data_IF_299497101561
#
_entry.id   IF_299497101561
#
_cell.length_a   1.000
_cell.length_b   1.000
_cell.length_c   1.000
_cell.angle_alpha   90.00
_cell.angle_beta   90.00
_cell.angle_gamma   90.00
#
_symmetry.space_group_name_H-M   'P 1'
#
loop_
_entity.id
_entity.type
_entity.pdbx_description
1 polymer ?
#
# COMPACT_ATOMS: atom_id res chain seq x y z
N UNK A 1 37.72 12.43 -8.27
CA UNK A 1 36.14 11.84 -8.68
C UNK A 1 34.92 12.19 -7.72
N UNK A 2 34.47 13.26 -8.31
CA UNK A 2 33.33 13.64 -7.66
C UNK A 2 32.08 12.34 -7.77
N UNK A 3 31.94 11.78 -7.26
CA UNK A 3 30.50 10.52 -7.16
C UNK A 3 29.47 11.51 -7.66
N UNK A 4 28.60 11.91 -8.89
CA UNK A 4 27.60 12.27 -9.15
C UNK A 4 26.48 11.14 -8.59
N UNK A 5 25.58 11.09 -7.97
CA UNK A 5 24.45 10.64 -7.23
C UNK A 5 23.49 11.33 -7.89
N UNK A 6 22.84 10.26 -9.14
CA UNK A 6 21.49 10.83 -9.76
C UNK A 6 20.01 10.88 -8.33
N UNK A 7 19.51 11.63 -7.86
CA UNK A 7 18.78 11.96 -7.22
C UNK A 7 17.75 9.50 -7.11
N UNK A 8 17.54 9.85 -8.34
CA UNK A 8 16.75 8.01 -8.55
C UNK A 8 17.86 7.31 -8.04
N UNK A 9 19.27 7.03 -7.62
CA UNK A 9 19.75 6.00 -7.53
C UNK A 9 20.14 5.87 -5.74
N UNK A 10 19.54 7.25 -5.01
CA UNK A 10 19.33 7.04 -3.65
C UNK A 10 17.60 6.72 -2.81
N UNK A 11 17.99 5.91 -1.85
CA UNK A 11 17.02 5.84 -1.03
C UNK A 11 15.49 6.89 -0.82
N UNK A 12 14.62 6.63 -1.13
CA UNK A 12 13.81 7.83 -0.98
C UNK A 12 13.34 8.05 0.70
N UNK A 13 13.43 9.04 0.82
CA UNK A 13 13.07 9.98 2.43
C UNK A 13 11.90 10.90 1.88
N UNK A 14 10.98 11.14 2.07
CA UNK A 14 10.24 12.53 2.06
C UNK A 14 10.64 13.54 3.17
N UNK A 15 10.59 14.51 2.48
CA UNK A 15 11.13 16.14 3.60
C UNK A 15 10.01 16.41 3.75
N UNK A 16 8.39 15.67 4.14
CA UNK A 16 7.62 16.25 5.11
C UNK A 16 6.53 14.75 5.03
N UNK A 17 6.41 14.06 6.43
CA UNK A 17 6.02 12.70 6.70
C UNK A 17 4.66 12.29 6.04
N UNK A 18 3.71 13.84 6.87
CA UNK A 18 2.39 13.77 6.45
C UNK A 18 2.08 14.10 5.16
N UNK A 19 3.13 14.74 4.22
CA UNK A 19 2.20 14.81 2.96
C UNK A 19 2.42 14.01 2.57
N UNK A 20 3.44 12.91 2.60
CA UNK A 20 3.85 11.63 1.66
C UNK A 20 2.59 10.52 2.18
N UNK A 21 2.31 10.87 3.41
CA UNK A 21 1.26 9.98 3.98
C UNK A 21 -0.36 10.22 3.64
N UNK A 22 -0.54 11.37 3.15
CA UNK A 22 -1.76 12.32 2.56
C UNK A 22 -2.08 11.68 0.86
N UNK A 23 -1.05 11.86 0.36
CA UNK A 23 -0.59 11.17 -1.20
C UNK A 23 -0.60 10.05 -1.25
N UNK A 24 -0.20 9.08 -0.04
CA UNK A 24 -0.57 7.81 -0.39
C UNK A 24 -1.67 7.27 0.02
N UNK A 25 -2.60 7.70 0.86
CA UNK A 25 -3.99 7.79 1.19
C UNK A 25 -4.59 8.21 -0.05
N UNK A 26 -4.28 9.05 -0.50
CA UNK A 26 -5.08 9.61 -2.00
C UNK A 26 -4.85 8.59 -3.22
N UNK A 27 -3.74 7.84 -3.11
CA UNK A 27 -3.36 6.96 -3.85
C UNK A 27 -4.52 5.35 -3.86
N UNK A 28 -4.54 4.76 -2.42
CA UNK A 28 -5.20 4.28 -1.98
C UNK A 28 -6.51 4.22 -2.25
N UNK A 29 -7.14 5.24 -2.36
CA UNK A 29 -8.28 5.90 -2.04
C UNK A 29 -8.93 5.58 -3.92
N UNK A 30 -7.72 5.57 -4.79
CA UNK A 30 -7.86 5.19 -6.27
C UNK A 30 -7.58 3.93 -6.87
N UNK A 31 -6.88 2.53 -5.57
CA UNK A 31 -6.98 1.63 -6.01
C UNK A 31 -8.12 1.38 -5.04
N UNK A 32 -8.90 1.41 -3.95
CA UNK A 32 -10.08 1.52 -3.85
C UNK A 32 -11.36 1.32 -4.72
N UNK A 33 -11.19 2.42 -5.63
CA UNK A 33 -12.25 2.60 -6.70
C UNK A 33 -12.09 0.98 -7.76
N UNK A 34 -10.62 1.25 -7.82
CA UNK A 34 -10.47 -0.31 -9.40
C UNK A 34 -10.46 -1.25 -8.45
N UNK A 35 -10.58 -1.61 -6.97
CA UNK A 35 -10.54 -2.59 -6.25
C UNK A 35 -12.62 -3.22 -6.72
N UNK A 36 -13.10 -2.41 -5.82
CA UNK A 36 -14.50 -2.25 -6.31
C UNK A 36 -14.64 -2.55 -8.01
N UNK A 37 -14.16 -1.99 -8.71
CA UNK A 37 -14.56 -2.15 -10.62
C UNK A 37 -13.93 -3.70 -10.25
N UNK A 38 -12.64 -4.02 -9.83
CA UNK A 38 -12.07 -5.53 -10.36
C UNK A 38 -13.27 -6.38 -9.72
N UNK A 39 -13.62 -6.43 -8.45
CA UNK A 39 -14.75 -7.23 -7.39
C UNK A 39 -15.92 -7.49 -8.00
N UNK A 40 -16.09 -6.23 -8.86
CA UNK A 40 -17.87 -6.12 -9.31
C UNK A 40 -17.64 -7.24 -11.28
N UNK A 41 -16.42 -7.33 -11.17
CA UNK A 41 -16.27 -7.87 -12.94
C UNK A 41 -15.51 -9.50 -12.78
N UNK A 42 -15.06 -9.68 -11.61
CA UNK A 42 -14.64 -10.99 -11.37
C UNK A 42 -15.97 -11.53 -11.30
N UNK A 43 -15.72 -13.12 -11.38
CA UNK A 43 -16.51 -14.39 -12.04
C UNK A 43 -17.29 -14.46 -10.44
N UNK A 44 -18.78 -14.75 -10.03
CA UNK A 44 -18.97 -15.19 -8.95
C UNK A 44 -18.10 -16.58 -8.73
N UNK A 45 -18.02 -17.75 -9.44
CA UNK A 45 -16.82 -18.33 -9.20
C UNK A 45 -15.66 -18.67 -8.32
N UNK A 46 -15.14 -17.19 -8.53
CA UNK A 46 -14.18 -17.31 -7.43
C UNK A 46 -14.40 -16.02 -6.30
N UNK A 47 -15.43 -15.60 -6.37
CA UNK A 47 -15.49 -14.39 -5.48
C UNK A 47 -17.00 -15.16 -4.19
N UNK A 48 -17.35 -15.79 -4.92
CA UNK A 48 -18.75 -16.76 -4.19
C UNK A 48 -20.00 -15.57 -3.91
N UNK A 49 -19.65 -14.17 -4.17
CA UNK A 49 -20.84 -13.41 -4.14
C UNK A 49 -21.46 -12.89 -5.18
N UNK A 50 -23.02 -12.95 -4.81
CA UNK A 50 -23.85 -12.33 -6.31
C UNK A 50 -23.92 -10.78 -6.58
N UNK A 51 -23.76 -10.38 -7.65
CA UNK A 51 -24.30 -9.31 -8.31
C UNK A 51 -25.36 -8.65 -7.47
N UNK A 52 -26.35 -8.88 -7.37
CA UNK A 52 -27.75 -8.35 -6.44
C UNK A 52 -27.29 -8.17 -5.26
N UNK A 53 -26.50 -8.11 -4.40
CA UNK A 53 -25.76 -7.98 -3.19
C UNK A 53 -24.90 -6.43 -3.09
N UNK A 54 -24.42 -6.26 -4.27
CA UNK A 54 -23.68 -5.15 -4.63
C UNK A 54 -24.38 -3.96 -3.95
N UNK A 55 -24.03 -3.29 -3.19
CA UNK A 55 -24.54 -1.84 -2.50
C UNK A 55 -24.62 -1.47 -1.30
N UNK A 56 -25.12 -0.07 -1.10
CA UNK A 56 -25.16 0.61 0.65
C UNK A 56 -25.94 0.11 1.55
N UNK A 57 -27.28 -0.93 0.65
CA UNK A 57 -27.92 -1.27 1.29
C UNK A 57 -27.05 -2.70 2.30
N UNK A 58 -26.60 -3.40 1.47
CA UNK A 58 -25.87 -4.99 1.59
C UNK A 58 -25.15 -4.30 2.82
N UNK A 59 -23.49 -3.09 2.14
CA UNK A 59 -23.52 -2.51 3.61
C UNK A 59 -23.40 -2.26 4.99
N UNK A 60 -24.96 -1.70 4.49
CA UNK A 60 -25.43 -1.39 6.03
C UNK A 60 -25.85 -2.48 6.85
N UNK A 61 -26.29 -3.84 6.11
CA UNK A 61 -26.31 -5.07 6.96
C UNK A 61 -25.18 -5.55 7.05
N UNK A 62 -24.18 -5.67 6.61
CA UNK A 62 -23.25 -6.56 6.61
C UNK A 62 -22.26 -5.66 7.37
N UNK A 63 -22.26 -4.77 7.27
CA UNK A 63 -21.39 -3.89 9.11
C UNK A 63 -22.05 -3.94 10.21
N UNK A 64 -23.64 -4.23 9.96
CA UNK A 64 -24.53 -4.26 11.29
C UNK A 64 -23.96 -5.65 11.73
N UNK A 65 -24.31 -6.57 11.00
CA UNK A 65 -23.94 -8.28 11.38
C UNK A 65 -22.58 -8.39 12.07
N UNK A 66 -21.81 -7.86 11.64
CA UNK A 66 -20.45 -7.69 12.88
C UNK A 66 -19.40 -8.97 12.28
N UNK A 67 -18.28 -9.12 12.01
CA UNK A 67 -17.14 -10.01 11.52
C UNK A 67 -17.60 -11.37 11.76
N UNK A 68 -17.60 -12.17 10.67
CA UNK A 68 -17.75 -13.67 10.83
C UNK A 68 -16.41 -14.40 10.33
N UNK A 69 -16.45 -15.61 10.88
CA UNK A 69 -15.04 -16.69 9.74
C UNK A 69 -15.59 -17.09 8.43
N UNK A 70 -15.16 -16.58 7.40
CA UNK A 70 -15.22 -16.46 6.12
C UNK A 70 -14.77 -17.69 5.52
N UNK A 71 -15.12 -18.32 4.20
CA UNK A 71 -14.82 -19.66 3.58
C UNK A 71 -13.76 -19.25 2.41
N UNK A 72 -13.47 -17.95 2.05
CA UNK A 72 -12.41 -17.65 1.43
C UNK A 72 -11.76 -18.45 1.02
N UNK A 73 -10.91 -18.49 -0.15
CA UNK A 73 -9.61 -19.23 -0.53
C UNK A 73 -8.25 -19.26 0.39
N UNK A 74 -7.59 -20.48 0.72
CA UNK A 74 -6.36 -19.74 1.22
C UNK A 74 -5.70 -18.35 0.89
N UNK A 75 -5.74 -18.48 -0.78
CA UNK A 75 -4.61 -17.74 -1.02
C UNK A 75 -5.27 -16.31 -0.93
N UNK A 76 -6.59 -15.80 -0.54
CA UNK A 76 -6.87 -14.64 -0.22
C UNK A 76 -6.09 -14.39 1.10
N UNK A 77 -7.33 -15.04 2.19
CA UNK A 77 -6.35 -14.11 3.46
C UNK A 77 -5.18 -14.72 3.96
N UNK A 78 -4.52 -15.84 3.35
CA UNK A 78 -3.00 -15.90 4.04
C UNK A 78 -2.05 -15.62 2.77
N UNK A 79 -2.00 -15.13 1.63
CA UNK A 79 -1.14 -14.42 0.98
C UNK A 79 -1.24 -13.09 0.54
N UNK A 80 -3.12 -13.05 0.08
CA UNK A 80 -2.83 -11.49 -0.69
C UNK A 80 -3.09 -10.19 0.48
N UNK A 81 -3.97 -10.97 1.49
CA UNK A 81 -4.47 -9.91 2.42
C UNK A 81 -2.77 -9.37 3.30
N UNK A 82 -2.19 -10.94 3.67
CA UNK A 82 -0.53 -10.39 4.65
C UNK A 82 0.24 -9.12 3.10
N UNK A 83 0.13 -9.69 2.22
CA UNK A 83 0.71 -9.00 0.78
C UNK A 83 -0.10 -7.19 0.50
N UNK A 84 -1.26 -6.93 0.86
CA UNK A 84 -1.41 -5.73 0.52
C UNK A 84 -1.14 -5.18 1.98
N UNK A 85 -1.45 -5.89 3.05
CA UNK A 85 -1.15 -5.45 4.38
C UNK A 85 0.20 -4.84 4.30
N UNK A 86 1.22 -5.57 3.84
CA UNK A 86 2.87 -5.46 3.65
C UNK A 86 3.17 -3.57 3.09
N UNK A 87 2.03 -3.56 1.92
CA UNK A 87 1.94 -2.30 1.44
C UNK A 87 1.12 -0.93 2.25
N UNK A 88 0.40 -1.49 2.49
CA UNK A 88 -0.30 -0.48 3.53
C UNK A 88 0.52 0.05 4.87
N UNK A 89 1.62 -1.03 5.20
CA UNK A 89 2.65 0.04 6.22
C UNK A 89 4.16 -0.12 5.96
N UNK A 90 4.31 -0.33 4.38
CA UNK A 90 5.03 0.48 3.72
C UNK A 90 5.09 2.09 3.33
N UNK A 91 3.56 2.26 3.45
CA UNK A 91 3.58 3.81 3.37
C UNK A 91 3.78 4.64 4.36
N UNK A 92 3.92 4.04 5.81
CA UNK A 92 4.12 4.63 6.79
C UNK A 92 5.37 4.83 7.49
N UNK A 93 6.02 3.11 6.71
CA UNK A 93 7.84 3.47 7.22
C UNK A 93 8.63 4.29 6.28
N UNK A 94 8.13 4.54 4.96
CA UNK A 94 8.94 5.01 4.13
C UNK A 94 8.19 6.73 4.41
N UNK A 95 7.33 6.66 4.91
CA UNK A 95 7.24 8.01 5.53
C UNK A 95 7.86 8.56 6.32
N UNK A 96 8.56 7.52 7.30
CA UNK A 96 9.66 7.73 7.97
C UNK A 96 8.79 7.73 9.52
N UNK A 97 7.99 6.74 10.02
CA UNK A 97 7.20 6.65 11.30
C UNK A 97 8.22 5.35 12.04
N UNK A 98 7.99 5.21 12.91
CA UNK A 98 8.33 3.65 13.97
C UNK A 98 7.52 2.53 13.10
N UNK A 99 8.01 1.05 13.34
CA UNK A 99 7.23 0.27 13.54
C UNK A 99 5.81 0.21 13.87
N UNK A 100 5.99 0.27 14.77
CA UNK A 100 4.17 0.41 15.70
C UNK A 100 3.50 1.54 14.65
N UNK A 101 3.41 2.36 15.04
CA UNK A 101 3.12 3.73 13.85
C UNK A 101 2.28 2.77 12.80
N UNK A 102 3.52 2.18 11.99
CA UNK A 102 2.82 1.61 10.70
C UNK A 102 2.06 -0.06 11.06
N UNK A 103 2.49 -0.58 12.04
CA UNK A 103 1.51 -1.62 12.59
C UNK A 103 0.38 -0.70 12.49
N UNK A 104 -0.27 0.24 13.67
CA UNK A 104 -1.52 0.78 13.36
C UNK A 104 -1.75 1.62 12.39
N UNK A 105 -1.21 2.21 11.38
CA UNK A 105 -2.08 2.69 10.23
C UNK A 105 -2.20 1.75 9.03
N UNK A 106 -1.90 0.35 9.35
CA UNK A 106 -2.45 -0.87 8.61
C UNK A 106 -3.35 -1.34 8.95
N UNK A 107 -3.35 -1.27 10.29
CA UNK A 107 -4.53 -1.96 11.37
C UNK A 107 -5.75 -1.18 10.95
N UNK A 108 -6.08 0.61 10.78
CA UNK A 108 -6.94 1.56 10.73
C UNK A 108 -7.15 0.91 9.23
N UNK A 109 -6.16 1.03 8.44
CA UNK A 109 -6.35 1.32 6.17
C UNK A 109 -7.28 0.07 6.21
N UNK A 110 -6.49 -1.12 6.82
CA UNK A 110 -7.04 -2.96 6.44
C UNK A 110 -8.45 -3.27 7.22
N UNK A 111 -8.79 -2.54 8.27
CA UNK A 111 -9.73 -2.66 9.28
C UNK A 111 -11.07 -1.58 8.64
N UNK A 112 -10.96 -0.59 8.12
CA UNK A 112 -11.90 0.53 8.27
C UNK A 112 -12.40 0.77 6.61
N UNK A 113 -10.67 0.73 5.87
CA UNK A 113 -10.72 0.88 4.38
C UNK A 113 -10.83 -0.26 3.46
N UNK A 114 -10.30 -0.88 3.88
CA UNK A 114 -10.38 -2.50 2.63
C UNK A 114 -11.97 -3.40 3.22
N UNK A 115 -11.76 -3.91 5.00
CA UNK A 115 -12.88 -4.64 5.14
C UNK A 115 -13.95 -4.16 5.36
N UNK A 116 -14.42 -3.49 6.28
CA UNK A 116 -15.49 -2.43 6.64
C UNK A 116 -16.33 -1.64 5.40
N UNK A 117 -14.74 -0.94 4.44
CA UNK A 117 -14.72 -0.27 3.57
C UNK A 117 -15.49 -0.83 2.35
N UNK A 118 -14.59 -1.66 1.87
CA UNK A 118 -14.42 -1.80 0.10
C UNK A 118 -15.56 -3.12 0.13
N UNK A 119 -15.13 -4.30 0.66
CA UNK A 119 -15.69 -5.55 1.15
C UNK A 119 -16.56 -5.44 1.74
N UNK A 120 -16.90 -5.02 2.87
CA UNK A 120 -18.83 -4.60 3.18
C UNK A 120 -19.64 -4.68 2.22
N UNK A 121 -19.65 -3.76 1.11
CA UNK A 121 -20.22 -3.84 0.20
C UNK A 121 -21.05 -5.23 -0.72
N UNK A 122 -20.33 -6.62 -0.53
CA UNK A 122 -20.43 -7.42 -0.95
C UNK A 122 -20.56 -8.57 -0.06
N UNK A 123 -19.97 -8.24 1.17
CA UNK A 123 -19.67 -9.79 2.27
C UNK A 123 -19.48 -9.35 3.68
N UNK A 124 -19.86 -9.68 4.43
CA UNK A 124 -19.89 -9.72 5.99
C UNK A 124 -18.25 -9.50 6.65
N UNK A 125 -17.88 -9.02 7.27
CA UNK A 125 -16.37 -8.40 7.67
C UNK A 125 -16.05 -9.88 8.19
N UNK A 126 -14.62 -9.99 7.50
CA UNK A 126 -13.79 -11.16 7.65
C UNK A 126 -12.81 -11.51 9.45
N UNK A 127 -13.24 -11.87 10.16
CA UNK A 127 -12.41 -12.45 11.41
C UNK A 127 -10.75 -12.45 10.61
N UNK A 128 -11.20 -13.55 10.02
CA UNK A 128 -9.01 -13.43 9.71
C UNK A 128 -8.84 -12.70 8.65
N UNK A 129 -9.18 -11.78 8.12
CA UNK A 129 -8.91 -10.52 6.89
C UNK A 129 -8.25 -9.48 8.81
N UNK A 130 -9.28 -9.45 9.44
CA UNK A 130 -9.16 -8.41 10.45
C UNK A 130 -8.04 -9.04 11.41
N UNK A 131 -7.36 -9.82 11.26
CA UNK A 131 -6.45 -10.57 12.06
C UNK A 131 -5.45 -10.28 11.20
N UNK A 132 -5.08 -11.37 10.13
CA UNK A 132 -3.78 -11.22 9.73
C UNK A 132 -3.44 -10.17 8.60
N UNK A 133 -4.22 -9.80 8.26
CA UNK A 133 -3.73 -7.93 7.25
C UNK A 133 -2.97 -7.33 8.59
N UNK A 134 -3.60 -7.41 9.74
CA UNK A 134 -2.72 -5.95 10.60
C UNK A 134 -1.51 -6.80 11.44
N UNK A 135 -1.50 -8.07 11.30
CA UNK A 135 -0.58 -8.86 12.13
C UNK A 135 0.48 -9.49 10.97
N UNK A 136 0.47 -10.08 10.08
CA UNK A 136 1.35 -10.25 9.25
C UNK A 136 1.88 -9.37 8.31
N UNK A 137 1.05 -8.79 7.30
CA UNK A 137 1.44 -7.37 6.76
C UNK A 137 2.35 -6.51 7.43
N UNK A 138 2.37 -5.99 8.66
CA UNK A 138 3.74 -5.44 9.15
C UNK A 138 5.00 -6.34 8.87
N UNK A 139 4.79 -7.10 8.88
CA UNK A 139 6.04 -8.35 9.43
C UNK A 139 6.61 -8.58 7.88
N UNK A 140 5.70 -8.66 6.91
CA UNK A 140 6.20 -8.73 5.29
C UNK A 140 6.45 -7.35 4.75
N UNK A 141 6.03 -6.42 5.17
CA UNK A 141 5.92 -5.01 4.94
C UNK A 141 7.27 -4.27 5.78
N UNK A 142 7.74 -4.84 6.73
CA UNK A 142 9.07 -4.53 7.56
C UNK A 142 10.32 -5.29 6.35
N UNK A 143 10.28 -6.43 5.61
CA UNK A 143 11.01 -7.11 4.65
C UNK A 143 11.03 -6.07 3.88
N UNK A 144 9.97 -5.56 3.07
CA UNK A 144 9.68 -5.24 1.79
C UNK A 144 10.38 -3.66 1.66
N UNK A 145 10.62 -3.07 3.02
CA UNK A 145 10.90 -1.82 3.54
C UNK A 145 12.75 -2.20 3.72
N UNK A 146 12.55 -2.79 4.05
CA UNK A 146 14.59 -3.15 4.17
C UNK A 146 15.13 -3.63 3.09
N UNK A 147 14.23 -4.20 2.18
CA UNK A 147 14.49 -4.60 0.82
C UNK A 147 14.60 -3.23 -0.01
N UNK A 148 13.54 -2.98 -0.12
CA UNK A 148 13.66 -1.61 -1.13
C UNK A 148 14.86 -0.23 -0.94
N UNK A 149 14.72 -0.38 0.39
CA UNK A 149 15.89 0.55 0.73
C UNK A 149 16.82 0.24 0.37
N UNK A 150 17.36 -1.48 0.60
CA UNK A 150 18.40 -1.69 -0.36
C UNK A 150 18.96 -1.52 -1.84
N UNK A 151 17.73 -2.15 -2.28
CA UNK A 151 17.64 -2.14 -3.95
C UNK A 151 17.94 -0.53 -4.80
N UNK A 152 17.36 0.58 -3.39
CA UNK A 152 17.82 1.66 -3.95
C UNK A 152 18.66 3.02 -4.01
N UNK A 153 20.26 1.90 -3.13
CA UNK A 153 21.13 1.87 -2.98
C UNK A 153 22.44 1.58 -4.28
N UNK A 154 23.42 1.97 -4.45
CA UNK A 154 24.07 1.65 -5.37
C UNK A 154 23.89 0.27 -5.59
N UNK A 155 23.67 -0.14 -6.82
CA UNK A 155 24.04 -1.87 -6.30
C UNK A 155 24.02 -2.03 -7.97
N UNK A 156 24.40 -3.35 -8.57
CA UNK A 156 24.90 -3.94 -9.34
C UNK A 156 23.75 -4.69 -10.51
N UNK A 157 22.50 -4.55 -10.03
CA UNK A 157 21.26 -5.09 -10.54
C UNK A 157 21.02 -4.13 -12.10
N UNK A 158 20.38 -4.62 -12.84
CA UNK A 158 19.57 -3.69 -14.01
C UNK A 158 18.50 -3.22 -13.57
N UNK A 159 18.79 -1.73 -13.90
CA UNK A 159 17.60 -0.53 -13.56
C UNK A 159 16.28 -0.98 -13.84
N UNK A 160 15.86 -1.91 -14.74
CA UNK A 160 14.86 -2.72 -15.35
C UNK A 160 13.97 -3.53 -14.18
N UNK A 161 14.84 -4.50 -13.46
CA UNK A 161 14.87 -5.65 -12.65
C UNK A 161 14.40 -4.63 -11.30
N UNK A 162 15.23 -3.80 -10.86
CA UNK A 162 15.22 -2.57 -9.94
C UNK A 162 13.96 -2.01 -9.32
N UNK A 163 13.37 -1.55 -11.01
CA UNK A 163 12.05 -0.91 -10.94
C UNK A 163 10.89 -1.89 -10.98
N UNK A 164 11.00 -3.06 -11.53
CA UNK A 164 10.36 -3.85 -11.49
C UNK A 164 9.89 -4.61 -9.94
N UNK A 165 11.03 -5.21 -8.82
CA UNK A 165 11.46 -5.54 -7.69
C UNK A 165 10.64 -4.07 -6.91
N UNK A 166 10.71 -3.07 -7.10
CA UNK A 166 10.31 -1.65 -6.42
C UNK A 166 8.74 -1.47 -6.34
N UNK A 167 8.25 -1.88 -7.73
CA UNK A 167 6.72 -1.61 -8.06
C UNK A 167 6.09 -3.34 -7.14
N UNK A 168 6.65 -4.49 -7.53
CA UNK A 168 6.07 -5.53 -6.97
C UNK A 168 6.07 -5.59 -5.24
N UNK A 169 6.67 -4.70 -4.65
CA UNK A 169 7.02 -4.33 -3.21
C UNK A 169 6.17 -3.44 -2.39
N UNK A 170 5.30 -2.56 -3.54
CA UNK A 170 5.45 -1.36 -3.04
C UNK A 170 4.49 -0.34 -4.39
N UNK A 171 3.67 -1.27 -5.41
CA UNK A 171 2.54 -0.04 -6.23
C UNK A 171 2.52 1.15 -5.88
N UNK A 172 2.42 1.22 -4.78
CA UNK A 172 2.14 2.60 -4.22
C UNK A 172 2.81 3.60 -4.09
N UNK A 173 3.86 3.24 -3.17
CA UNK A 173 5.24 3.97 -3.18
C UNK A 173 5.97 3.92 -4.36
N UNK A 174 6.45 2.88 -5.36
CA UNK A 174 6.69 2.94 -6.45
C UNK A 174 5.86 4.64 -7.63
N UNK A 175 4.91 4.83 -7.54
CA UNK A 175 3.66 5.74 -8.19
C UNK A 175 4.31 7.12 -7.83
N UNK A 176 4.57 6.86 -6.69
CA UNK A 176 4.56 8.24 -5.57
C UNK A 176 6.01 8.59 -6.00
N UNK A 177 7.16 7.90 -5.75
CA UNK A 177 8.47 8.50 -6.01
C UNK A 177 8.85 8.23 -7.54
N UNK A 178 8.20 7.58 -8.12
CA UNK A 178 8.95 7.12 -9.83
C UNK A 178 8.36 7.69 -10.86
N UNK A 179 7.02 7.69 -10.65
CA UNK A 179 5.75 8.41 -11.59
C UNK A 179 5.79 10.10 -11.49
N UNK A 180 6.14 10.58 -10.41
CA UNK A 180 6.56 11.95 -10.28
C UNK A 180 5.63 12.46 -9.37
N UNK A 181 4.52 11.88 -9.28
CA UNK A 181 3.35 12.06 -7.48
C UNK A 181 4.22 13.28 -6.59
N UNK A 182 5.06 12.86 -6.20
CA UNK A 182 5.70 13.09 -5.35
C UNK A 182 6.32 14.53 -5.73
N UNK A 183 6.89 15.04 -6.73
CA UNK A 183 7.03 15.77 -7.27
C UNK A 183 6.03 16.72 -7.62
N UNK A 184 5.13 16.32 -8.08
CA UNK A 184 3.73 17.36 -8.16
C UNK A 184 3.24 18.05 -7.08
N UNK A 185 3.49 17.28 -5.69
CA UNK A 185 2.97 17.46 -4.54
C UNK A 185 3.67 18.50 -3.85
N UNK A 186 5.35 19.17 -4.44
CA UNK A 186 6.31 18.85 -3.81
C UNK A 186 6.62 18.25 -2.37
N UNK A 187 6.77 17.24 -2.58
CA UNK A 187 7.81 16.15 -1.69
C UNK A 187 9.21 15.62 -2.52
N UNK A 188 10.33 16.53 -2.37
CA UNK A 188 11.52 16.02 -2.12
C UNK A 188 12.01 14.81 -1.48
N UNK A 189 13.05 14.03 -2.32
CA UNK A 189 13.74 13.12 -1.17
C UNK A 189 14.84 14.12 -0.03
N UNK A 190 15.06 14.05 0.97
CA UNK A 190 15.60 14.20 1.69
C UNK A 190 17.52 13.51 1.23
N UNK A 191 17.38 12.56 0.95
CA UNK A 191 18.62 12.04 0.47
C UNK A 191 19.67 12.33 -0.61
N UNK A 192 18.57 13.30 -1.07
CA UNK A 192 18.88 14.14 -2.80
C UNK A 192 20.09 14.94 -2.51
N UNK A 193 21.03 15.51 -2.86
CA UNK A 193 21.97 15.93 -2.34
C UNK A 193 21.86 17.11 -3.59
N UNK A 194 21.16 18.47 -3.62
CA UNK A 194 20.97 19.24 -4.97
C UNK A 194 22.20 19.87 -4.82
N UNK A 195 22.72 20.29 -5.89
CA UNK A 195 23.43 21.50 -6.17
C UNK A 195 23.17 23.08 -6.66
N UNK A 196 23.47 23.69 -6.04
CA UNK A 196 23.07 25.21 -6.09
C UNK A 196 21.66 25.85 -6.54
N UNK A 197 21.56 26.93 -6.36
CA UNK A 197 20.44 28.14 -7.09
C UNK A 197 18.97 27.73 -7.36
N UNK A 198 18.04 26.57 -7.08
CA UNK A 198 16.90 26.71 -6.99
C UNK A 198 16.18 25.80 -5.99
N UNK A 199 15.67 26.10 -4.68
CA UNK A 199 14.93 25.22 -3.63
C UNK A 199 13.60 24.69 -4.87
N UNK A 200 13.66 23.44 -5.84
CA UNK A 200 12.58 22.94 -6.44
C UNK A 200 13.40 21.41 -6.10
N UNK A 201 12.04 20.86 -5.83
CA UNK A 201 11.88 19.42 -6.26
C UNK A 201 11.95 19.35 -7.96
#
# INVERSE_FOLDING_TARGET
>A
MSRYFFQEDLAFVPNHRLRYLSLSVACLGIAFVLGIIGLYLMPESVTHWTKQKFGLMSWLENVHLGPVFDNDLFIFNWVLHPYFGAIYFMQARVAGYKFLTGVLFTALVSTFFWEYGLEAFVEIPSIQDLICTPTLGPLVGEVFYRTSQRLQRPNKLPKFFVGCALFFLDFIGFSIQKLGFAKACGICNKNAVYQQDTPKC
#
